data_IF_229812867491
#
_entry.id   IF_229812867491
#
_cell.length_a   1.000
_cell.length_b   1.000
_cell.length_c   1.000
_cell.angle_alpha   90.00
_cell.angle_beta   90.00
_cell.angle_gamma   90.00
#
_symmetry.space_group_name_H-M   'P 1'
#
loop_
_entity.id
_entity.type
_entity.pdbx_description
1 polymer ?
#
# COMPACT_ATOMS: atom_id res chain seq x y z
N UNK A 1 -53.46 82.14 15.72
CA UNK A 1 -52.97 83.20 15.14
C UNK A 1 -52.13 82.39 13.65
N UNK A 2 -52.50 81.92 12.45
CA UNK A 2 -52.24 83.05 11.98
C UNK A 2 -50.96 83.58 11.13
N UNK A 3 -50.21 83.26 10.24
CA UNK A 3 -50.60 83.77 9.04
C UNK A 3 -49.53 83.44 7.56
N UNK A 4 -50.32 82.58 6.79
CA UNK A 4 -50.13 82.60 5.18
C UNK A 4 -49.41 83.59 4.70
N UNK A 5 -48.72 83.08 3.94
CA UNK A 5 -48.49 83.76 2.43
C UNK A 5 -47.48 82.96 1.81
N UNK A 6 -48.46 82.76 0.49
CA UNK A 6 -48.02 82.62 -1.08
C UNK A 6 -47.57 83.29 -1.74
N UNK A 7 -46.63 83.34 -2.49
CA UNK A 7 -46.41 84.15 -4.23
C UNK A 7 -45.17 82.45 -4.68
N UNK A 8 -45.58 82.64 -5.47
CA UNK A 8 -45.95 82.45 -7.14
C UNK A 8 -45.05 82.87 -8.00
N UNK A 9 -44.43 81.84 -8.81
CA UNK A 9 -43.77 82.12 -11.00
C UNK A 9 -42.64 82.70 -10.85
N UNK A 10 -41.46 81.86 -11.77
CA UNK A 10 -42.12 81.59 -12.71
C UNK A 10 -40.96 80.94 -13.36
N UNK A 11 -40.77 79.83 -14.37
CA UNK A 11 -39.81 79.97 -15.47
C UNK A 11 -38.57 80.36 -15.66
N UNK A 12 -37.95 79.47 -15.96
CA UNK A 12 -36.47 79.56 -17.02
C UNK A 12 -35.99 77.73 -16.77
N UNK A 13 -35.54 77.28 -18.09
CA UNK A 13 -35.54 76.08 -18.11
C UNK A 13 -34.21 76.47 -19.43
N UNK A 14 -32.86 75.95 -18.96
CA UNK A 14 -31.98 75.42 -19.56
C UNK A 14 -31.46 74.49 -20.06
N UNK A 15 -31.20 73.86 -21.29
CA UNK A 15 -31.00 72.61 -21.72
C UNK A 15 -29.49 72.57 -21.11
N UNK A 16 -28.98 71.25 -20.96
CA UNK A 16 -27.42 70.86 -20.53
C UNK A 16 -27.45 69.67 -21.17
N UNK A 17 -26.90 69.75 -21.97
CA UNK A 17 -26.28 67.94 -22.81
C UNK A 17 -26.28 67.03 -21.77
N UNK A 18 -26.46 65.99 -21.69
CA UNK A 18 -26.66 64.94 -21.48
C UNK A 18 -24.84 64.20 -22.28
N UNK A 19 -24.06 64.02 -21.50
CA UNK A 19 -23.10 63.57 -21.58
C UNK A 19 -23.19 62.01 -20.60
N UNK A 20 -23.13 60.98 -21.45
CA UNK A 20 -23.15 59.66 -20.86
C UNK A 20 -21.68 59.12 -20.86
N UNK A 21 -21.00 59.47 -19.72
CA UNK A 21 -19.92 58.78 -18.83
C UNK A 21 -20.17 56.75 -18.81
N UNK A 22 -19.92 55.91 -19.49
CA UNK A 22 -20.05 54.89 -19.41
C UNK A 22 -19.27 54.99 -18.60
N UNK A 23 -19.12 54.46 -17.22
CA UNK A 23 -17.80 54.05 -16.29
C UNK A 23 -18.38 52.11 -16.27
N UNK A 24 -17.36 52.14 -17.41
CA UNK A 24 -17.13 49.92 -16.90
C UNK A 24 -16.29 50.24 -15.54
N UNK A 25 -16.98 48.80 -15.32
CA UNK A 25 -16.80 48.81 -14.07
C UNK A 25 -16.33 47.13 -14.50
N UNK A 26 -14.81 46.69 -14.80
CA UNK A 26 -14.15 45.75 -15.41
C UNK A 26 -14.06 44.86 -13.37
N UNK A 27 -15.13 44.51 -13.41
CA UNK A 27 -14.94 43.53 -12.88
C UNK A 27 -14.29 42.08 -12.71
N UNK A 28 -13.27 41.81 -12.19
CA UNK A 28 -12.00 41.07 -12.95
C UNK A 28 -12.19 40.13 -11.90
N UNK A 29 -13.53 38.99 -12.32
CA UNK A 29 -13.83 37.45 -11.54
C UNK A 29 -12.63 36.81 -11.34
N UNK A 30 -11.53 37.05 -10.44
CA UNK A 30 -10.76 36.27 -10.66
C UNK A 30 -11.43 34.70 -10.26
N UNK A 31 -11.65 34.01 -11.33
CA UNK A 31 -11.96 32.61 -11.41
C UNK A 31 -10.84 31.98 -10.72
N UNK A 32 -10.63 31.50 -9.83
CA UNK A 32 -9.91 30.04 -8.94
C UNK A 32 -10.22 29.03 -9.45
N UNK A 33 -9.50 28.67 -10.32
CA UNK A 33 -9.41 27.11 -11.48
C UNK A 33 -9.69 26.38 -10.21
N UNK A 34 -11.11 25.37 -9.79
CA UNK A 34 -11.27 24.65 -9.68
C UNK A 34 -10.69 23.31 -10.17
N UNK A 35 -9.75 23.04 -10.42
CA UNK A 35 -8.72 22.09 -10.95
C UNK A 35 -9.93 20.79 -10.90
N UNK A 36 -10.66 20.52 -12.30
CA UNK A 36 -11.21 19.18 -12.19
C UNK A 36 -10.29 18.21 -11.19
N UNK A 37 -10.91 17.26 -10.80
CA UNK A 37 -10.15 15.88 -10.16
C UNK A 37 -9.52 15.29 -11.00
N UNK A 38 -8.34 15.14 -11.50
CA UNK A 38 -7.63 14.29 -12.09
C UNK A 38 -8.29 12.64 -12.72
N UNK A 39 -8.49 12.93 -14.11
CA UNK A 39 -9.28 11.52 -13.82
C UNK A 39 -8.87 10.16 -13.34
N UNK A 40 -9.37 9.39 -12.51
CA UNK A 40 -9.22 8.27 -11.96
C UNK A 40 -7.98 7.26 -13.14
N UNK A 41 -6.42 7.22 -12.87
CA UNK A 41 -6.05 6.20 -13.96
C UNK A 41 -6.63 5.17 -14.10
N UNK A 42 -6.47 4.54 -15.09
CA UNK A 42 -7.10 3.19 -15.63
C UNK A 42 -6.40 2.16 -15.31
N UNK A 43 -7.14 1.55 -14.25
CA UNK A 43 -6.36 -0.26 -13.85
C UNK A 43 -6.17 -0.70 -15.22
N UNK A 44 -4.91 -1.54 -15.53
CA UNK A 44 -4.57 -2.42 -16.23
C UNK A 44 -4.14 -3.65 -15.44
N UNK A 45 -4.85 -4.97 -16.18
CA UNK A 45 -4.79 -6.19 -15.32
C UNK A 45 -4.16 -7.52 -16.34
N UNK A 46 -2.95 -8.23 -16.00
CA UNK A 46 -2.79 -9.37 -16.82
C UNK A 46 -2.00 -10.03 -15.97
N UNK A 47 -1.62 -11.18 -17.18
CA UNK A 47 -0.95 -12.52 -16.48
C UNK A 47 0.17 -12.00 -17.23
N UNK A 48 1.36 -12.26 -16.18
CA UNK A 48 2.66 -12.53 -16.63
C UNK A 48 3.10 -14.13 -16.59
N UNK A 49 3.26 -14.61 -17.69
CA UNK A 49 3.63 -15.53 -18.13
C UNK A 49 5.56 -15.56 -18.12
N UNK A 50 6.04 -15.92 -16.75
CA UNK A 50 7.64 -15.32 -16.32
C UNK A 50 7.97 -16.22 -15.38
N UNK A 51 9.59 -16.84 -15.30
CA UNK A 51 9.83 -17.69 -14.56
C UNK A 51 9.19 -19.13 -14.33
N UNK A 52 8.57 -19.36 -15.48
CA UNK A 52 7.85 -20.50 -15.53
C UNK A 52 6.65 -20.93 -15.01
N UNK A 53 6.15 -19.69 -14.45
CA UNK A 53 4.86 -19.68 -13.49
C UNK A 53 3.94 -18.57 -14.29
N UNK A 54 2.78 -18.39 -14.33
CA UNK A 54 1.87 -17.82 -14.44
C UNK A 54 1.76 -16.66 -12.95
N UNK A 55 2.21 -15.54 -13.40
CA UNK A 55 1.90 -13.99 -11.66
C UNK A 55 0.53 -13.07 -13.05
N UNK A 56 -0.25 -13.32 -11.95
CA UNK A 56 -1.69 -12.35 -12.25
C UNK A 56 -1.37 -11.05 -11.20
N UNK A 57 -1.19 -9.74 -12.30
CA UNK A 57 -1.07 -8.36 -12.14
C UNK A 57 -1.89 -7.08 -12.25
N UNK A 58 -1.66 -6.35 -11.55
CA UNK A 58 -2.62 -4.72 -11.72
C UNK A 58 -1.61 -3.86 -11.44
N UNK A 59 -1.72 -3.34 -12.33
CA UNK A 59 -0.93 -1.70 -12.66
C UNK A 59 -1.73 -0.61 -12.58
N UNK A 60 -1.62 0.70 -12.38
CA UNK A 60 -2.10 2.07 -12.93
C UNK A 60 -1.56 2.54 -12.62
N UNK A 61 -1.51 4.41 -12.91
CA UNK A 61 -0.94 5.66 -12.80
C UNK A 61 0.33 6.14 -13.83
N UNK A 62 1.41 6.53 -13.45
CA UNK A 62 2.13 6.46 -14.55
C UNK A 62 3.44 7.39 -13.90
N UNK A 63 4.87 7.73 -14.54
CA UNK A 63 6.15 8.11 -13.62
C UNK A 63 6.81 7.34 -12.88
N UNK A 64 7.36 7.67 -11.73
CA UNK A 64 7.73 6.84 -10.74
C UNK A 64 7.28 5.31 -10.36
N UNK A 65 7.82 4.87 -9.79
CA UNK A 65 7.17 2.84 -9.98
C UNK A 65 7.58 2.72 -8.41
N UNK A 66 5.98 2.26 -8.11
CA UNK A 66 6.12 1.50 -6.65
C UNK A 66 5.88 -0.04 -7.00
N UNK A 67 6.04 -0.57 -6.19
CA UNK A 67 5.40 -2.10 -6.53
C UNK A 67 4.89 -2.27 -5.10
N UNK A 68 3.81 -3.29 -4.86
CA UNK A 68 2.99 -3.51 -3.57
C UNK A 68 3.54 -4.92 -3.66
N UNK A 69 3.98 -5.32 -2.35
CA UNK A 69 4.02 -7.14 -2.52
C UNK A 69 3.19 -7.45 -0.52
N UNK A 70 2.52 -8.26 -0.97
CA UNK A 70 1.42 -8.69 -0.40
C UNK A 70 1.54 -9.96 1.00
N UNK A 71 1.09 -9.86 2.10
CA UNK A 71 1.78 -10.98 3.51
C UNK A 71 1.24 -12.58 2.58
N UNK A 72 1.86 -13.68 3.77
CA UNK A 72 1.28 -14.78 3.37
C UNK A 72 -0.26 -14.65 3.72
N UNK A 73 -0.72 -15.54 3.45
CA UNK A 73 -2.61 -16.10 3.37
C UNK A 73 -3.11 -15.07 2.67
N UNK A 74 -2.47 -13.85 2.05
CA UNK A 74 -3.44 -12.97 2.01
C UNK A 74 -2.80 -12.96 0.25
N UNK A 75 -3.52 -11.43 -0.82
CA UNK A 75 -3.46 -11.45 -1.90
C UNK A 75 -3.52 -9.99 -2.12
N UNK A 76 -3.22 -9.37 -3.66
CA UNK A 76 -2.68 -8.24 -3.70
C UNK A 76 -4.30 -7.38 -3.62
N UNK A 77 -5.53 -7.86 -3.21
CA UNK A 77 -6.78 -7.22 -2.21
C UNK A 77 -5.97 -6.64 -1.13
N UNK A 78 -4.85 -6.77 -0.33
CA UNK A 78 -4.26 -6.28 1.10
C UNK A 78 -3.77 -4.75 0.91
N UNK A 79 -3.89 -4.53 -0.98
CA UNK A 79 -3.51 -3.00 -0.87
C UNK A 79 -4.20 -2.37 -1.40
N UNK A 80 -5.71 -2.77 -1.73
CA UNK A 80 -6.87 -1.96 -1.63
C UNK A 80 -7.11 -0.45 -1.46
N UNK A 81 -6.75 -0.10 -0.45
CA UNK A 81 -6.47 0.87 0.27
C UNK A 81 -5.21 1.98 0.17
N UNK A 82 -4.15 1.69 -0.50
CA UNK A 82 -3.25 1.90 -1.15
C UNK A 82 -3.26 2.31 -2.56
N UNK A 83 -3.32 1.31 -3.25
CA UNK A 83 -3.71 1.20 -5.25
C UNK A 83 -4.14 2.46 -5.65
N UNK A 84 -5.16 3.33 -5.63
CA UNK A 84 -5.58 3.75 -6.28
C UNK A 84 -5.33 5.21 -5.66
N UNK A 85 -4.86 5.27 -4.59
CA UNK A 85 -4.07 6.46 -3.64
C UNK A 85 -2.56 6.84 -3.82
N UNK A 86 -2.02 6.03 -4.57
CA UNK A 86 -0.30 5.83 -4.98
C UNK A 86 -0.28 6.20 -6.17
N UNK A 87 -1.50 5.85 -7.11
CA UNK A 87 -1.35 6.02 -8.76
C UNK A 87 -2.08 7.06 -9.36
N UNK A 88 -2.16 8.11 -8.29
CA UNK A 88 -2.34 9.52 -8.57
C UNK A 88 -1.56 10.48 -8.57
N UNK A 89 -0.10 9.56 -8.05
CA UNK A 89 1.18 9.71 -8.29
C UNK A 89 2.11 9.33 -9.13
N UNK A 90 2.12 8.13 -8.75
CA UNK A 90 3.03 6.88 -9.26
C UNK A 90 2.69 6.07 -10.48
N UNK A 91 2.94 4.98 -10.86
CA UNK A 91 2.60 4.21 -11.56
C UNK A 91 2.77 3.02 -10.51
N UNK A 92 1.83 2.33 -10.39
CA UNK A 92 2.14 1.64 -9.24
C UNK A 92 1.45 -0.27 -9.66
N UNK A 93 2.38 -0.89 -9.12
CA UNK A 93 2.48 -2.16 -9.55
C UNK A 93 2.13 -3.13 -8.85
N UNK A 94 0.77 -3.87 -8.92
CA UNK A 94 0.41 -4.71 -7.39
C UNK A 94 0.64 -6.03 -8.29
N UNK A 95 0.66 -7.45 -7.32
CA UNK A 95 0.61 -9.01 -8.19
C UNK A 95 -0.05 -9.81 -7.04
N UNK A 96 -0.01 -11.12 -6.95
CA UNK A 96 -0.70 -11.74 -6.32
C UNK A 96 0.71 -12.70 -6.77
N UNK A 97 1.51 -13.63 -5.38
CA UNK A 97 2.64 -13.84 -5.20
C UNK A 97 2.32 -15.48 -5.64
N UNK A 98 3.34 -16.15 -6.32
CA UNK A 98 2.81 -17.65 -6.43
C UNK A 98 2.16 -18.27 -5.47
N UNK A 99 1.35 -18.83 -5.45
CA UNK A 99 0.39 -19.68 -4.69
C UNK A 99 -0.50 -18.73 -4.11
N UNK A 100 -0.50 -17.89 -4.59
CA UNK A 100 -1.93 -16.33 -4.20
C UNK A 100 -2.73 -16.25 -4.73
N UNK A 101 -4.14 -15.52 -4.97
CA UNK A 101 -5.32 -14.86 -5.81
C UNK A 101 -4.72 -15.42 -6.76
N UNK A 102 -5.03 -14.73 -8.03
CA UNK A 102 -5.02 -15.25 -9.39
C UNK A 102 -4.02 -15.79 -9.85
N UNK A 103 -2.75 -15.78 -9.51
CA UNK A 103 -1.67 -16.85 -9.53
C UNK A 103 -1.47 -17.94 -9.49
N UNK A 104 -0.66 -18.58 -10.25
CA UNK A 104 -0.51 -20.15 -10.73
C UNK A 104 0.10 -20.95 -8.84
N UNK A 105 -0.26 -21.80 -8.63
CA UNK A 105 0.88 -22.44 -7.39
C UNK A 105 1.57 -23.26 -7.67
N UNK A 106 2.50 -22.95 -6.90
CA UNK A 106 4.11 -23.87 -7.19
C UNK A 106 4.25 -25.15 -7.70
N UNK A 107 4.69 -25.86 -8.61
CA UNK A 107 4.94 -27.36 -8.85
C UNK A 107 6.50 -28.01 -8.35
N UNK A 108 7.05 -26.72 -8.77
CA UNK A 108 8.78 -26.41 -8.04
C UNK A 108 9.37 -25.75 -7.31
N UNK A 109 10.52 -26.28 -6.73
CA UNK A 109 11.09 -24.96 -6.20
C UNK A 109 11.34 -23.72 -7.21
N UNK A 110 11.21 -22.99 -6.24
CA UNK A 110 11.12 -21.68 -6.63
C UNK A 110 11.69 -20.44 -5.89
N UNK A 111 12.51 -18.74 -6.54
CA UNK A 111 12.39 -18.10 -6.22
C UNK A 111 11.46 -16.80 -6.08
N UNK A 112 11.15 -16.20 -4.85
CA UNK A 112 9.75 -15.36 -5.22
C UNK A 112 10.84 -13.80 -5.73
N UNK A 113 12.63 -13.51 -5.20
CA UNK A 113 12.86 -12.15 -5.80
C UNK A 113 12.98 -12.40 -7.22
N UNK A 114 13.16 -13.95 -7.84
CA UNK A 114 13.87 -14.40 -9.36
C UNK A 114 12.07 -14.05 -9.93
N UNK A 115 10.59 -14.27 -9.55
CA UNK A 115 9.55 -14.01 -9.30
C UNK A 115 9.07 -12.73 -9.70
N UNK A 116 9.77 -11.19 -8.90
CA UNK A 116 9.83 -10.12 -8.75
C UNK A 116 10.43 -9.29 -10.12
N UNK A 117 11.88 -10.14 -10.04
CA UNK A 117 11.99 -9.98 -11.19
C UNK A 117 12.14 -9.78 -12.32
N UNK A 118 12.18 -11.44 -12.84
CA UNK A 118 11.25 -11.47 -14.01
C UNK A 118 10.04 -10.37 -14.88
N UNK A 119 9.02 -10.38 -13.64
CA UNK A 119 8.05 -9.51 -13.89
C UNK A 119 8.11 -8.25 -13.74
N UNK A 120 9.38 -7.34 -12.95
CA UNK A 120 9.46 -6.41 -13.76
C UNK A 120 10.06 -5.78 -14.83
N UNK A 121 11.34 -6.83 -14.85
CA UNK A 121 11.47 -7.31 -16.59
C UNK A 121 10.52 -7.14 -17.78
N UNK A 122 9.62 -8.16 -17.57
CA UNK A 122 8.39 -8.61 -18.48
C UNK A 122 7.35 -6.93 -18.49
N UNK A 123 7.54 -6.22 -17.43
CA UNK A 123 6.58 -4.96 -17.68
C UNK A 123 7.28 -3.86 -17.69
N UNK A 124 8.97 -3.69 -17.97
CA UNK A 124 9.59 -2.57 -18.63
C UNK A 124 9.54 -1.51 -17.35
N UNK A 125 10.39 -2.38 -16.25
CA UNK A 125 10.52 -1.26 -14.92
C UNK A 125 12.26 -1.92 -14.70
N UNK A 126 13.09 -0.60 -14.71
CA UNK A 126 14.17 -0.40 -14.91
C UNK A 126 14.48 -0.47 -13.06
N UNK A 127 13.79 0.91 -12.40
CA UNK A 127 13.79 0.75 -11.03
C UNK A 127 12.56 1.16 -10.37
N UNK A 128 12.03 0.48 -9.14
CA UNK A 128 11.10 0.72 -8.30
C UNK A 128 11.32 0.75 -6.56
N UNK A 129 10.35 1.78 -6.07
CA UNK A 129 10.55 1.95 -5.13
C UNK A 129 9.31 0.31 -4.21
N UNK A 130 10.01 -0.43 -3.44
CA UNK A 130 9.42 -1.61 -3.28
C UNK A 130 9.10 -1.63 -1.76
N UNK A 131 7.48 -1.80 -2.00
CA UNK A 131 6.93 -1.79 -0.07
C UNK A 131 5.97 -3.25 0.46
N UNK A 132 6.24 -3.53 0.66
CA UNK A 132 6.09 -4.65 1.31
C UNK A 132 5.82 -4.91 2.52
N UNK A 133 4.81 -6.04 2.74
CA UNK A 133 4.17 -6.33 4.19
C UNK A 133 4.42 -7.64 4.67
N UNK A 134 4.79 -7.81 6.20
CA UNK A 134 5.06 -9.44 6.41
C UNK A 134 6.19 -10.28 5.54
N UNK A 135 5.50 -11.07 4.74
CA UNK A 135 6.30 -11.65 3.82
C UNK A 135 6.86 -11.31 2.59
N UNK A 136 5.66 -10.39 1.96
CA UNK A 136 6.18 -9.52 0.87
C UNK A 136 7.13 -8.55 1.06
N UNK A 137 7.59 -7.96 2.86
CA UNK A 137 8.42 -7.04 2.92
C UNK A 137 10.11 -7.85 3.10
N UNK A 138 10.00 -9.22 3.55
CA UNK A 138 10.95 -10.13 3.46
C UNK A 138 11.58 -10.03 1.66
N UNK A 139 10.41 -10.56 0.87
CA UNK A 139 10.95 -10.70 -0.46
C UNK A 139 11.41 -9.25 -1.25
N UNK A 140 11.09 -8.22 -0.97
CA UNK A 140 11.54 -6.97 -1.59
C UNK A 140 13.03 -6.87 -0.76
N UNK A 141 12.97 -7.30 0.48
CA UNK A 141 14.53 -7.22 1.16
C UNK A 141 15.43 -7.69 0.47
N UNK A 142 14.93 -9.37 0.12
CA UNK A 142 15.66 -10.26 -0.79
C UNK A 142 15.93 -9.70 -2.03
N UNK A 143 14.75 -9.34 -2.69
CA UNK A 143 15.40 -8.49 -4.00
C UNK A 143 16.14 -7.35 -4.12
N UNK A 144 16.00 -6.82 -2.88
CA UNK A 144 17.38 -5.10 -2.84
C UNK A 144 18.32 -5.84 -2.66
N UNK A 145 18.65 -7.18 -1.56
CA UNK A 145 19.86 -7.57 -1.84
C UNK A 145 20.75 -8.21 -3.15
N UNK A 146 19.83 -8.51 -3.96
CA UNK A 146 20.03 -9.23 -5.29
C UNK A 146 20.07 -8.49 -6.04
N UNK A 147 19.27 -7.79 -6.49
CA UNK A 147 19.00 -6.65 -7.22
C UNK A 147 19.18 -5.14 -6.72
N UNK A 148 20.30 -4.81 -6.68
CA UNK A 148 20.16 -3.22 -5.63
C UNK A 148 20.33 -2.08 -6.67
N UNK A 149 21.18 -2.43 -7.81
CA UNK A 149 20.40 -1.34 -8.69
C UNK A 149 18.86 -1.37 -8.99
N UNK A 150 18.16 -1.89 -9.30
CA UNK A 150 16.72 -1.91 -9.59
C UNK A 150 15.83 -1.44 -8.11
N UNK A 151 16.24 -1.31 -7.00
CA UNK A 151 15.53 -0.93 -6.26
C UNK A 151 15.95 0.73 -5.98
N UNK A 152 14.86 1.62 -5.69
CA UNK A 152 15.02 2.61 -5.48
C UNK A 152 14.91 3.57 -3.91
N UNK A 153 13.92 2.72 -3.43
CA UNK A 153 13.68 2.63 -1.80
C UNK A 153 12.98 1.55 -1.47
N UNK A 154 13.01 1.34 0.05
CA UNK A 154 12.39 -0.20 0.92
C UNK A 154 11.42 0.83 1.92
N UNK A 155 10.29 0.11 1.43
CA UNK A 155 9.43 0.23 2.74
C UNK A 155 9.09 -1.31 3.39
N UNK A 156 9.44 -1.53 4.45
CA UNK A 156 9.03 -2.44 5.14
C UNK A 156 8.02 -2.81 6.15
N UNK A 157 6.79 -3.23 6.19
CA UNK A 157 5.98 -3.57 6.80
C UNK A 157 5.86 -4.44 7.80
N UNK A 158 5.71 -4.26 8.84
CA UNK A 158 5.50 -5.52 9.67
C UNK A 158 6.12 -6.64 9.49
N UNK A 159 7.22 -6.54 8.50
CA UNK A 159 8.04 -7.69 8.02
C UNK A 159 8.61 -8.74 8.57
N UNK A 160 8.87 -9.99 7.52
CA UNK A 160 9.39 -10.65 8.15
C UNK A 160 11.08 -11.23 7.21
N UNK A 161 12.04 -11.16 8.52
CA UNK A 161 13.20 -10.98 7.48
C UNK A 161 13.63 -12.66 8.11
N UNK A 162 13.11 -13.37 8.38
CA UNK A 162 13.60 -14.62 8.42
C UNK A 162 13.47 -15.23 10.13
N UNK A 163 13.29 -14.25 10.97
CA UNK A 163 13.03 -14.64 12.19
C UNK A 163 11.42 -14.39 12.63
N UNK A 164 11.04 -15.43 12.49
CA UNK A 164 9.50 -15.17 12.94
C UNK A 164 9.14 -15.41 14.02
N UNK A 165 8.22 -14.46 14.67
CA UNK A 165 7.86 -14.40 16.09
C UNK A 165 7.27 -15.84 16.76
N UNK A 166 7.20 -16.23 17.88
CA UNK A 166 6.52 -17.36 18.45
C UNK A 166 5.22 -17.26 18.59
N UNK A 167 4.32 -16.15 18.40
CA UNK A 167 2.73 -15.88 18.61
C UNK A 167 2.67 -16.23 17.23
N UNK A 168 3.16 -15.93 16.13
CA UNK A 168 2.94 -16.15 14.51
C UNK A 168 2.74 -17.78 14.17
N UNK A 169 3.68 -18.50 15.06
CA UNK A 169 4.17 -19.74 15.15
C UNK A 169 3.20 -20.36 15.41
N UNK A 170 2.67 -20.13 16.69
CA UNK A 170 1.65 -20.87 17.39
C UNK A 170 0.23 -20.85 16.96
N UNK A 171 -0.33 -19.34 16.33
CA UNK A 171 -1.41 -18.87 15.40
C UNK A 171 -1.44 -19.53 14.17
N UNK A 172 0.02 -20.10 13.39
CA UNK A 172 0.23 -20.80 11.84
C UNK A 172 -0.60 -22.60 12.50
N UNK A 173 -0.26 -22.57 13.43
CA UNK A 173 -0.53 -24.65 14.01
C UNK A 173 -1.62 -24.34 13.77
N UNK A 174 -2.76 -23.42 15.13
CA UNK A 174 -4.07 -23.71 15.14
C UNK A 174 -4.70 -23.10 14.22
N UNK A 175 -3.94 -22.51 13.47
CA UNK A 175 -4.63 -21.76 11.81
C UNK A 175 -4.87 -23.55 10.97
N UNK A 176 -3.81 -24.44 10.84
CA UNK A 176 -4.05 -25.38 10.06
C UNK A 176 -4.76 -26.28 10.47
N UNK A 177 -4.55 -26.68 11.64
CA UNK A 177 -5.50 -27.66 12.23
C UNK A 177 -6.64 -27.07 11.73
N UNK A 178 -7.54 -25.91 12.53
CA UNK A 178 -8.81 -25.52 12.27
C UNK A 178 -9.27 -25.97 10.91
N UNK A 179 -8.28 -25.66 9.82
CA UNK A 179 -8.38 -25.74 8.12
C UNK A 179 -8.61 -27.17 8.34
N UNK A 180 -7.45 -27.93 8.56
CA UNK A 180 -7.84 -29.28 8.05
C UNK A 180 -8.81 -30.09 8.68
N UNK A 181 -9.42 -29.62 9.96
CA UNK A 181 -10.37 -29.94 10.95
C UNK A 181 -12.06 -29.39 10.60
N UNK A 182 -11.91 -28.22 10.19
CA UNK A 182 -12.87 -27.82 10.04
C UNK A 182 -13.50 -26.67 9.03
N UNK A 183 -12.35 -27.04 8.10
CA UNK A 183 -12.49 -26.21 6.51
C UNK A 183 -11.55 -24.56 6.69
N UNK A 184 -11.75 -24.35 5.23
CA UNK A 184 -10.64 -22.60 4.88
C UNK A 184 -11.49 -21.46 6.13
N UNK A 185 -12.85 -21.58 6.53
CA UNK A 185 -13.79 -20.59 6.63
C UNK A 185 -13.32 -20.75 8.50
N UNK A 186 -12.81 -22.04 9.01
CA UNK A 186 -12.45 -21.54 10.56
C UNK A 186 -11.22 -21.44 10.47
N UNK A 187 -10.22 -21.86 9.33
CA UNK A 187 -8.83 -21.35 9.66
C UNK A 187 -8.77 -20.06 9.13
N UNK A 188 -9.62 -19.87 8.69
CA UNK A 188 -9.63 -17.85 7.71
C UNK A 188 -10.15 -16.79 10.02
N UNK A 189 -11.06 -17.28 10.69
CA UNK A 189 -11.26 -17.06 11.60
C UNK A 189 -10.39 -17.11 12.53
N UNK A 190 -9.67 -18.30 12.92
CA UNK A 190 -8.52 -18.34 13.54
C UNK A 190 -7.30 -17.55 12.90
N UNK A 191 -7.23 -16.95 12.15
CA UNK A 191 -5.77 -15.74 11.57
C UNK A 191 -6.63 -14.65 11.77
N UNK A 192 -7.82 -14.18 11.27
CA UNK A 192 -8.40 -12.91 10.97
C UNK A 192 -8.64 -12.54 12.71
N UNK A 193 -8.94 -13.17 13.15
CA UNK A 193 -9.52 -12.86 15.02
C UNK A 193 -8.23 -13.11 15.52
N UNK A 194 -6.91 -12.98 15.21
CA UNK A 194 -5.93 -13.25 16.19
C UNK A 194 -5.71 -11.72 16.77
N UNK A 195 -5.00 -11.30 17.63
CA UNK A 195 -5.09 -9.96 17.82
C UNK A 195 -3.63 -9.28 17.51
N UNK A 196 -3.29 -9.85 17.17
CA UNK A 196 -1.78 -9.56 16.57
C UNK A 196 -1.43 -9.61 15.02
N UNK A 197 -2.03 -10.57 14.50
CA UNK A 197 -2.10 -10.84 12.93
C UNK A 197 -3.43 -10.76 12.30
N UNK A 198 -4.49 -10.48 12.72
CA UNK A 198 -5.87 -9.98 12.23
C UNK A 198 -6.02 -8.37 12.40
N UNK A 199 -6.79 -7.74 11.12
CA UNK A 199 -7.21 -6.25 11.56
C UNK A 199 -8.00 -5.80 12.59
N UNK A 200 -7.29 -5.02 13.12
CA UNK A 200 -8.09 -4.21 14.47
C UNK A 200 -9.01 -3.75 14.35
N UNK A 201 -9.31 -2.95 13.05
CA UNK A 201 -10.54 -2.42 12.59
C UNK A 201 -11.27 -3.22 11.98
N UNK A 202 -12.64 -3.20 12.63
CA UNK A 202 -13.82 -4.41 12.64
C UNK A 202 -14.64 -4.02 11.04
N UNK A 203 -14.79 -3.16 10.59
CA UNK A 203 -15.27 -2.63 9.08
C UNK A 203 -14.32 -3.83 8.18
N UNK A 204 -13.26 -3.57 8.57
CA UNK A 204 -12.11 -4.46 7.40
C UNK A 204 -11.71 -5.65 7.66
N UNK A 205 -12.47 -6.47 8.48
CA UNK A 205 -12.65 -8.08 9.19
C UNK A 205 -13.28 -8.34 7.95
N UNK A 206 -14.54 -8.51 7.40
CA UNK A 206 -15.00 -9.31 6.64
C UNK A 206 -14.03 -9.55 5.55
N UNK A 207 -13.98 -8.27 4.95
CA UNK A 207 -12.85 -8.45 4.08
C UNK A 207 -11.48 -9.07 4.06
N UNK A 208 -10.68 -8.82 4.70
CA UNK A 208 -9.72 -9.94 5.04
C UNK A 208 -10.16 -11.21 5.48
N UNK A 209 -11.18 -12.02 6.48
CA UNK A 209 -11.79 -13.10 6.68
C UNK A 209 -11.49 -13.80 4.93
N UNK A 210 -12.16 -12.82 4.30
CA UNK A 210 -13.02 -13.56 2.66
C UNK A 210 -11.53 -14.24 1.95
N UNK A 211 -10.45 -12.68 1.89
CA UNK A 211 -9.11 -13.23 1.16
C UNK A 211 -8.44 -14.24 2.24
N UNK A 212 -8.55 -14.29 3.40
CA UNK A 212 -8.16 -15.46 3.92
C UNK A 212 -8.44 -16.97 3.47
N UNK A 213 -9.57 -17.17 3.53
CA UNK A 213 -10.51 -17.87 3.01
C UNK A 213 -10.11 -18.59 2.11
N UNK A 214 -9.99 -18.00 1.24
CA UNK A 214 -9.81 -17.91 -0.59
C UNK A 214 -8.23 -18.64 -0.76
N UNK A 215 -7.21 -18.24 0.22
CA UNK A 215 -5.61 -18.02 0.19
C UNK A 215 -5.43 -19.57 1.07
N UNK A 216 -5.98 -19.48 2.44
CA UNK A 216 -5.48 -19.81 3.31
C UNK A 216 -5.11 -21.99 2.55
N UNK A 217 -6.14 -22.40 2.34
CA UNK A 217 -5.77 -23.93 1.70
C UNK A 217 -4.55 -24.07 1.00
N UNK A 218 -4.38 -22.92 -0.01
CA UNK A 218 -2.80 -23.63 -0.65
C UNK A 218 -2.33 -22.77 -0.09
N UNK A 219 -1.93 -22.00 0.78
CA UNK A 219 -0.87 -21.28 1.83
C UNK A 219 -0.31 -22.54 2.71
N UNK A 220 -1.50 -23.25 3.36
CA UNK A 220 -1.22 -23.69 4.79
C UNK A 220 -1.57 -25.13 4.13
N UNK A 221 -1.98 -25.69 2.94
CA UNK A 221 -1.89 -27.14 2.64
C UNK A 221 -2.59 -28.24 3.22
N UNK A 222 -3.96 -27.62 3.11
CA UNK A 222 -5.45 -28.50 4.18
C UNK A 222 -5.34 -29.61 3.46
N UNK A 223 -4.56 -29.80 2.29
CA UNK A 223 -5.13 -31.29 1.80
C UNK A 223 -4.09 -32.23 2.20
N UNK A 224 -2.92 -31.65 3.03
CA UNK A 224 -1.70 -32.75 3.22
C UNK A 224 -0.83 -32.78 2.25
N UNK A 225 -0.81 -31.97 0.95
CA UNK A 225 0.18 -31.79 0.45
C UNK A 225 1.26 -31.05 1.06
N UNK A 226 2.89 -31.56 0.72
CA UNK A 226 3.96 -30.64 1.11
C UNK A 226 4.20 -29.32 0.19
N UNK A 227 4.30 -28.57 1.11
CA UNK A 227 5.12 -27.05 0.60
C UNK A 227 6.02 -26.98 -0.24
N UNK A 228 5.83 -26.56 -1.73
CA UNK A 228 7.62 -26.16 -2.37
C UNK A 228 8.22 -25.12 -1.74
N UNK A 229 9.87 -25.83 -1.83
CA UNK A 229 10.54 -24.93 -1.28
C UNK A 229 10.93 -23.64 -1.90
N UNK A 230 11.06 -22.37 -0.96
CA UNK A 230 11.27 -21.34 -1.58
C UNK A 230 13.19 -21.41 -1.44
N UNK A 231 13.74 -20.73 -2.71
CA UNK A 231 14.58 -20.81 -2.92
C UNK A 231 15.20 -19.21 -2.33
N UNK A 232 16.31 -18.85 -2.12
CA UNK A 232 17.28 -17.43 -1.64
C UNK A 232 18.61 -17.97 -2.61
N UNK A 233 19.22 -16.65 -2.99
CA UNK A 233 20.62 -16.65 -3.43
C UNK A 233 22.10 -16.76 -2.47
N UNK A 234 21.57 -16.90 -1.41
CA UNK A 234 22.54 -16.40 -0.10
C UNK A 234 21.93 -17.30 0.94
N UNK A 235 22.50 -17.67 1.64
CA UNK A 235 22.95 -18.56 2.64
C UNK A 235 22.11 -17.89 4.07
N UNK A 236 21.38 -18.32 5.02
CA UNK A 236 21.01 -17.62 6.23
C UNK A 236 19.98 -16.81 5.97
N UNK A 237 19.46 -16.36 7.09
CA UNK A 237 18.86 -15.50 7.01
C UNK A 237 18.82 -14.31 7.05
N UNK A 238 17.64 -13.61 6.39
CA UNK A 238 17.65 -12.28 5.74
C UNK A 238 18.09 -10.94 6.62
N UNK A 239 17.70 -10.98 8.17
CA UNK A 239 18.16 -10.26 8.73
C UNK A 239 19.75 -10.32 9.34
N UNK A 240 20.70 -11.32 9.28
CA UNK A 240 22.32 -11.14 9.49
C UNK A 240 22.35 -10.40 8.41
N UNK A 241 21.71 -9.78 7.63
CA UNK A 241 22.53 -8.94 6.20
C UNK A 241 21.63 -7.53 6.20
N UNK A 242 21.24 -6.95 7.16
CA UNK A 242 20.91 -5.37 7.25
C UNK A 242 21.41 -4.42 7.01
N UNK A 243 22.93 -4.43 7.53
CA UNK A 243 23.80 -3.76 6.87
C UNK A 243 24.01 -3.64 5.43
N UNK A 244 23.90 -4.34 4.45
CA UNK A 244 23.89 -4.67 3.47
C UNK A 244 23.45 -3.72 2.44
N UNK A 245 22.07 -2.94 3.53
CA UNK A 245 21.05 -2.75 2.45
C UNK A 245 21.46 -1.29 2.51
N UNK A 246 21.33 0.05 1.08
CA UNK A 246 22.14 0.73 0.35
C UNK A 246 21.09 1.80 0.32
N UNK A 247 19.70 1.40 0.07
CA UNK A 247 19.04 2.44 -0.31
C UNK A 247 17.94 3.00 0.97
N UNK A 248 17.42 3.82 0.79
CA UNK A 248 16.71 4.95 1.29
C UNK A 248 15.80 3.87 1.86
N UNK A 249 15.60 3.24 3.39
CA UNK A 249 14.40 2.42 3.80
C UNK A 249 13.72 3.07 5.30
N UNK A 250 12.23 2.50 4.90
CA UNK A 250 11.67 2.81 6.25
C UNK A 250 10.71 1.75 6.86
N UNK A 251 11.12 1.23 7.85
CA UNK A 251 10.54 0.53 8.96
C UNK A 251 9.23 1.02 9.38
N UNK A 252 8.35 0.03 8.92
CA UNK A 252 6.76 0.46 9.46
C UNK A 252 6.09 -0.70 10.72
N UNK A 253 5.63 -0.24 11.81
CA UNK A 253 5.25 -0.83 12.63
C UNK A 253 3.65 -0.75 13.51
N UNK A 254 2.92 -1.68 13.59
CA UNK A 254 1.97 -1.56 14.20
C UNK A 254 2.07 -1.82 16.03
N UNK A 255 2.03 -0.54 16.71
CA UNK A 255 1.76 -0.89 18.08
C UNK A 255 1.55 -1.82 19.16
N UNK A 256 0.58 -2.54 18.29
CA UNK A 256 -0.39 -3.75 19.08
C UNK A 256 -0.18 -4.92 18.32
N UNK A 257 1.20 -5.22 17.26
CA UNK A 257 1.58 -6.24 16.83
C UNK A 257 2.64 -6.99 18.07
N UNK A 258 2.72 -8.28 17.87
CA UNK A 258 3.29 -8.95 18.92
C UNK A 258 4.33 -8.51 19.88
N UNK A 259 5.10 -8.80 20.30
CA UNK A 259 6.08 -7.87 21.65
C UNK A 259 7.28 -8.48 20.97
N UNK A 260 7.81 -9.46 20.19
CA UNK A 260 8.64 -10.27 19.59
C UNK A 260 8.84 -9.41 18.20
N UNK A 261 7.79 -9.62 17.67
CA UNK A 261 7.46 -9.27 16.56
C UNK A 261 8.27 -7.03 16.50
N UNK A 262 7.65 -6.65 17.54
CA UNK A 262 8.10 -5.73 18.10
C UNK A 262 9.81 -5.20 17.79
N UNK A 263 10.58 -6.33 18.93
CA UNK A 263 11.84 -5.98 19.20
C UNK A 263 12.60 -6.41 17.21
N UNK A 264 11.92 -7.53 16.86
CA UNK A 264 12.39 -7.80 15.34
C UNK A 264 12.57 -6.22 14.84
N UNK A 265 11.36 -5.64 14.67
CA UNK A 265 11.29 -4.58 14.12
C UNK A 265 11.97 -2.90 14.23
N UNK A 266 12.59 -3.15 15.80
CA UNK A 266 13.41 -2.46 16.52
C UNK A 266 14.97 -2.74 15.93
N UNK A 267 15.19 -4.16 15.47
CA UNK A 267 16.46 -4.25 15.48
C UNK A 267 16.77 -4.30 13.70
N UNK A 268 15.49 -4.36 13.05
CA UNK A 268 16.25 -4.22 11.95
C UNK A 268 15.92 -2.13 11.08
N UNK A 269 15.56 -1.43 12.32
CA UNK A 269 15.64 -0.33 11.53
C UNK A 269 16.89 0.25 12.45
N UNK A 270 17.60 -0.13 13.54
CA UNK A 270 18.29 -0.11 13.78
C UNK A 270 19.75 -1.20 12.80
N UNK A 271 19.76 -1.98 12.33
CA UNK A 271 20.46 -2.55 11.22
C UNK A 271 20.69 -2.55 9.87
N UNK A 272 19.62 -1.41 9.90
CA UNK A 272 19.78 -1.07 8.33
C UNK A 272 20.25 0.62 8.02
N UNK A 273 21.47 0.81 7.70
CA UNK A 273 21.43 2.28 7.55
C UNK A 273 20.90 3.38 7.17
N UNK A 274 20.84 3.93 7.82
CA UNK A 274 19.89 5.18 7.50
C UNK A 274 18.18 4.84 7.51
N UNK A 275 18.19 3.95 8.16
CA UNK A 275 16.63 4.00 8.26
C UNK A 275 15.86 4.28 9.22
N UNK A 276 14.99 4.87 8.50
CA UNK A 276 13.65 5.68 9.16
C UNK A 276 12.60 4.76 9.92
N UNK A 277 12.13 5.03 10.95
CA UNK A 277 10.71 3.92 11.53
C UNK A 277 9.94 5.02 11.90
N UNK A 278 8.77 4.21 11.71
CA UNK A 278 7.20 4.43 11.99
C UNK A 278 6.61 3.81 12.58
N UNK A 279 5.69 3.85 13.88
CA UNK A 279 4.90 3.53 15.04
C UNK A 279 3.17 3.67 14.26
N UNK A 280 2.81 2.95 14.46
CA UNK A 280 1.39 3.31 14.13
C UNK A 280 0.47 2.39 15.41
N UNK A 281 0.13 3.81 16.41
CA UNK A 281 -0.25 3.33 17.81
C UNK A 281 -1.76 1.95 17.72
N UNK A 282 -2.99 2.54 16.90
CA UNK A 282 -3.84 1.75 16.82
C UNK A 282 -3.83 0.95 15.54
N UNK A 283 -2.92 0.52 15.68
CA UNK A 283 -2.57 -0.87 14.20
C UNK A 283 -1.86 -1.70 14.88
N UNK A 284 -2.65 -3.15 14.26
CA UNK A 284 -1.32 -4.38 14.69
C UNK A 284 -0.56 -4.97 13.37
N UNK A 285 -0.53 -6.09 12.90
CA UNK A 285 0.16 -6.59 12.18
C UNK A 285 -0.25 -6.15 10.65
N UNK A 286 -1.24 -5.70 10.17
CA UNK A 286 -1.95 -5.27 8.97
C UNK A 286 -1.85 -3.46 9.03
N UNK A 287 -0.80 -3.02 9.15
CA UNK A 287 -0.97 -1.60 9.53
C UNK A 287 -1.50 -0.25 8.31
N UNK A 288 -1.26 -1.18 7.16
CA UNK A 288 -2.49 -1.17 5.68
C UNK A 288 -3.40 -0.89 5.22
N UNK A 289 -3.89 -1.94 6.59
CA UNK A 289 -5.75 -2.11 6.75
C UNK A 289 -6.01 -1.33 7.66
N UNK A 290 -5.51 -0.80 8.76
CA UNK A 290 -5.69 -0.47 10.21
C UNK A 290 -5.50 0.52 10.30
N UNK A 291 -5.06 1.40 9.26
CA UNK A 291 -4.73 2.77 9.09
C UNK A 291 -4.33 3.40 8.16
N UNK A 292 -5.10 2.94 7.48
CA UNK A 292 -5.02 3.55 5.87
C UNK A 292 -4.72 4.90 5.50
N UNK A 293 -5.16 6.10 5.92
CA UNK A 293 -4.51 7.19 5.79
C UNK A 293 -3.83 7.59 6.10
N UNK A 294 -3.37 7.46 7.32
CA UNK A 294 -2.29 7.78 8.01
C UNK A 294 -0.83 6.72 7.52
N UNK A 295 -1.28 5.50 7.19
CA UNK A 295 -0.15 4.68 5.95
C UNK A 295 0.31 5.45 4.94
N UNK A 296 -0.43 5.74 4.27
CA UNK A 296 -0.64 6.56 2.90
C UNK A 296 0.36 7.69 2.92
N UNK A 297 -0.28 8.48 3.61
CA UNK A 297 0.50 9.81 4.50
C UNK A 297 1.84 9.42 4.46
N UNK A 298 2.38 8.80 5.15
CA UNK A 298 3.61 8.43 5.92
C UNK A 298 4.48 8.02 4.65
N UNK A 299 3.82 7.19 3.62
CA UNK A 299 4.59 6.52 2.83
C UNK A 299 4.83 7.42 1.88
N UNK A 300 4.15 8.31 1.40
CA UNK A 300 4.46 9.22 0.41
C UNK A 300 5.14 10.27 1.09
N UNK A 301 5.24 10.69 2.28
CA UNK A 301 5.94 11.44 2.74
C UNK A 301 7.55 11.23 2.37
N UNK A 302 7.57 9.72 2.60
CA UNK A 302 8.54 9.17 2.63
C UNK A 302 9.45 9.34 1.09
N UNK A 303 8.33 8.61 0.27
CA UNK A 303 9.19 8.53 -0.65
C UNK A 303 9.35 9.56 -1.82
N UNK A 304 8.67 11.05 -0.82
CA UNK A 304 8.83 12.50 -1.65
C UNK A 304 9.94 13.14 -1.32
N UNK A 305 11.00 12.89 -0.94
CA UNK A 305 12.44 13.45 0.42
C UNK A 305 13.59 12.68 -0.22
N UNK A 306 12.82 11.68 -1.37
CA UNK A 306 13.87 11.18 -2.30
C UNK A 306 14.32 11.80 -3.36
#
# INVERSE_FOLDING_TARGET
MLTTLRFNTSKHRPRWVAAKAQSAILLSALMAGISAPAPMASVQSGIAEVNGTNLYYETAGSGRVIVLLHGGAVDRRAWDGQFTEFAAKYRVIRYDLRGAGKSASPDKAFSNSEDLYQLLRFLKVDKACLIGISRGGGIAFDFTLEHPEMTEALVLVSSNLGNTPRAYTDMFEQTTEAGKKNGAGAAARVWGLDPYQGPVREDARAGVLKILEENLPRFRHFDGSVAVPQTQSYDGPAYKRLAQIRVPTLVVAGARDAPDALANYDHWAKGIPNAKKAVFPNAAHLVNIDMPKEFNQTVLEFLNKL
#
